data_IF_338439248966
#
_entry.id   IF_338439248966
#
_cell.length_a   1.000
_cell.length_b   1.000
_cell.length_c   1.000
_cell.angle_alpha   90.00
_cell.angle_beta   90.00
_cell.angle_gamma   90.00
#
_symmetry.space_group_name_H-M   'P 1'
#
loop_
_entity.id
_entity.type
_entity.pdbx_description
1 polymer ?
#
# COMPACT_ATOMS: atom_id res chain seq x y z
N UNK A 1 8.87 -4.70 -14.29
CA UNK A 1 6.88 -4.75 -13.36
C UNK A 1 6.27 -4.42 -13.63
N UNK A 2 6.25 -2.95 -14.22
CA UNK A 2 4.88 -2.21 -14.85
C UNK A 2 4.06 -2.99 -15.13
N UNK A 3 4.61 -3.71 -16.85
CA UNK A 3 4.16 -4.14 -17.46
C UNK A 3 3.77 -5.58 -17.13
N UNK A 4 4.35 -6.19 -16.33
CA UNK A 4 4.03 -7.62 -15.09
C UNK A 4 2.78 -7.54 -14.65
N UNK A 5 2.49 -6.65 -14.09
CA UNK A 5 1.51 -6.37 -12.62
C UNK A 5 0.40 -5.86 -14.54
N UNK A 6 0.78 -5.24 -15.19
CA UNK A 6 -0.44 -5.00 -15.96
C UNK A 6 -1.47 -5.96 -16.50
N UNK A 7 -0.23 -6.61 -17.01
CA UNK A 7 -0.62 -8.26 -17.57
C UNK A 7 -1.51 -8.86 -16.52
N UNK A 8 -1.67 -8.56 -15.03
CA UNK A 8 -2.31 -9.39 -14.64
C UNK A 8 -3.91 -8.97 -14.33
N UNK A 9 -4.19 -8.11 -15.31
CA UNK A 9 -5.29 -6.75 -14.88
C UNK A 9 -6.34 -7.60 -16.39
N UNK A 10 -5.54 -8.41 -17.33
CA UNK A 10 -6.99 -9.32 -18.08
C UNK A 10 -7.55 -9.63 -17.61
N UNK A 11 -8.70 -10.01 -18.41
CA UNK A 11 -10.17 -10.93 -18.38
C UNK A 11 -9.93 -12.15 -18.40
N UNK A 12 -8.49 -13.03 -17.39
CA UNK A 12 -8.86 -14.24 -17.42
C UNK A 12 -10.09 -15.06 -16.71
N UNK A 13 -10.38 -16.06 -17.87
CA UNK A 13 -11.11 -16.85 -17.56
C UNK A 13 -10.57 -17.50 -16.20
N UNK A 14 -12.21 -18.05 -15.36
CA UNK A 14 -12.16 -18.43 -14.15
C UNK A 14 -11.15 -20.20 -14.13
N UNK A 15 -10.75 -20.28 -13.29
CA UNK A 15 -9.51 -21.08 -12.58
C UNK A 15 -8.31 -21.01 -13.64
N UNK A 16 -8.28 -19.82 -14.76
CA UNK A 16 -6.55 -19.98 -15.20
C UNK A 16 -5.98 -18.51 -14.19
N UNK A 17 -5.03 -18.78 -13.51
CA UNK A 17 -3.99 -18.25 -12.72
C UNK A 17 -3.59 -16.91 -13.79
N UNK A 18 -3.19 -15.67 -13.23
CA UNK A 18 -2.83 -15.29 -13.91
C UNK A 18 -1.13 -15.10 -13.68
N UNK A 19 -0.41 -15.41 -13.00
CA UNK A 19 0.88 -16.16 -12.95
C UNK A 19 1.26 -16.57 -14.37
N UNK A 20 0.47 -17.48 -15.23
CA UNK A 20 0.90 -17.97 -16.13
C UNK A 20 1.25 -17.08 -17.41
N UNK A 21 0.87 -15.63 -17.09
CA UNK A 21 0.66 -14.82 -18.64
C UNK A 21 1.03 -13.45 -17.68
N UNK A 22 1.68 -13.14 -16.41
CA UNK A 22 2.25 -11.97 -16.04
C UNK A 22 3.92 -12.18 -16.29
N UNK A 23 4.24 -13.29 -16.75
CA UNK A 23 5.77 -13.75 -15.99
C UNK A 23 6.50 -13.46 -14.71
N UNK A 24 5.60 -13.11 -13.62
CA UNK A 24 5.58 -13.07 -12.24
C UNK A 24 6.10 -14.18 -11.46
N UNK A 25 6.51 -14.20 -10.53
CA UNK A 25 6.65 -15.48 -10.15
C UNK A 25 6.29 -16.15 -8.91
N UNK A 26 5.63 -17.22 -8.22
CA UNK A 26 5.32 -17.15 -6.83
C UNK A 26 6.61 -17.30 -5.66
N UNK A 27 6.10 -16.62 -4.63
CA UNK A 27 7.31 -17.06 -3.42
C UNK A 27 6.23 -17.40 -2.18
N UNK A 28 7.07 -18.41 -1.38
CA UNK A 28 5.95 -18.77 -0.37
C UNK A 28 5.87 -17.68 1.00
N UNK A 29 4.58 -18.21 1.38
CA UNK A 29 4.17 -17.15 2.23
C UNK A 29 4.36 -18.22 3.71
N UNK A 30 4.20 -17.40 5.00
CA UNK A 30 4.59 -18.68 5.99
C UNK A 30 3.76 -18.58 7.21
N UNK A 31 2.69 -17.59 6.89
CA UNK A 31 1.52 -17.52 8.33
C UNK A 31 0.00 -17.54 7.47
N UNK A 32 -0.02 -17.93 6.09
CA UNK A 32 -1.23 -17.82 5.14
C UNK A 32 -0.95 -18.39 3.92
N UNK A 33 -2.08 -18.91 3.73
CA UNK A 33 -2.08 -19.99 2.11
C UNK A 33 -1.22 -19.23 0.55
N UNK A 34 -2.00 -18.14 0.45
CA UNK A 34 -1.80 -17.46 -0.94
C UNK A 34 -0.08 -17.76 -1.11
N UNK A 35 0.51 -17.68 -2.10
CA UNK A 35 1.83 -17.12 -2.34
C UNK A 35 2.00 -15.19 -2.96
N UNK A 36 3.12 -15.20 -2.28
CA UNK A 36 3.66 -13.84 -2.69
C UNK A 36 4.10 -13.62 -3.59
N UNK A 37 4.46 -12.63 -4.54
CA UNK A 37 5.09 -12.27 -5.78
C UNK A 37 6.47 -12.26 -5.34
N UNK A 38 7.28 -12.16 -6.08
CA UNK A 38 8.88 -13.21 -5.95
C UNK A 38 9.28 -11.67 -5.85
N UNK A 39 8.88 -11.24 -6.97
CA UNK A 39 9.94 -9.81 -7.77
C UNK A 39 9.58 -8.33 -7.20
N UNK A 40 8.46 -8.48 -5.90
CA UNK A 40 7.87 -7.68 -5.25
C UNK A 40 9.16 -7.28 -4.33
N UNK A 41 9.23 -5.78 -4.02
CA UNK A 41 10.69 -5.33 -3.01
C UNK A 41 9.57 -5.17 -1.52
N UNK A 42 8.53 -5.35 -1.76
CA UNK A 42 7.71 -5.16 -0.26
C UNK A 42 6.62 -6.39 -0.27
N UNK A 43 5.79 -7.03 0.36
CA UNK A 43 4.68 -7.87 0.50
C UNK A 43 4.25 -7.84 1.81
N UNK A 44 3.04 -7.92 2.15
CA UNK A 44 1.89 -8.38 3.25
C UNK A 44 1.06 -8.87 2.92
N UNK A 45 1.43 -10.20 4.58
CA UNK A 45 0.63 -11.15 4.45
C UNK A 45 -0.82 -11.11 5.65
N UNK A 46 -1.60 -11.35 5.19
CA UNK A 46 -2.76 -10.69 5.34
C UNK A 46 -3.38 -11.80 5.61
N UNK A 47 -4.58 -11.74 6.77
CA UNK A 47 -5.83 -12.74 7.27
C UNK A 47 -7.21 -11.71 6.82
N UNK A 48 -7.98 -11.86 6.13
CA UNK A 48 -9.48 -11.29 6.38
C UNK A 48 -10.38 -11.08 7.63
N UNK A 49 -10.34 -9.86 8.19
CA UNK A 49 -11.46 -9.79 9.67
C UNK A 49 -12.57 -9.33 9.24
N UNK A 50 -12.87 -8.56 8.22
CA UNK A 50 -14.06 -7.66 7.60
C UNK A 50 -14.44 -8.02 6.32
N UNK A 51 -15.68 -8.07 6.11
CA UNK A 51 -15.81 -7.45 4.35
C UNK A 51 -16.93 -6.79 4.57
N UNK A 52 -16.78 -5.61 4.34
CA UNK A 52 -18.42 -4.95 4.04
C UNK A 52 -18.83 -4.61 1.97
N UNK A 53 -19.67 -5.30 1.98
CA UNK A 53 -20.24 -5.43 0.90
C UNK A 53 -20.84 -4.13 0.64
N UNK A 54 -20.94 -3.31 -0.56
CA UNK A 54 -22.11 -2.26 -0.67
C UNK A 54 -22.80 -3.15 -1.84
N UNK A 55 -24.37 -2.78 -1.49
CA UNK A 55 -25.38 -3.48 -1.81
C UNK A 55 -25.55 -2.50 -3.47
N UNK A 56 -25.83 -2.96 -4.58
CA UNK A 56 -26.17 -2.58 -5.44
C UNK A 56 -27.54 -1.49 -5.54
N UNK A 57 -27.68 -0.54 -5.67
CA UNK A 57 -29.11 0.40 -5.89
C UNK A 57 -29.80 0.25 -7.08
N UNK A 58 -29.40 -0.73 -7.85
CA UNK A 58 -30.20 -1.22 -8.82
C UNK A 58 -30.93 -2.55 -9.04
N UNK A 59 -30.10 -3.58 -8.41
CA UNK A 59 -30.36 -4.76 -8.25
C UNK A 59 -29.80 -5.40 -6.60
N UNK A 60 -31.27 -5.76 -6.44
CA UNK A 60 -30.95 -5.91 -4.78
C UNK A 60 -30.36 -7.68 -5.08
N UNK A 61 -28.89 -7.52 -3.68
CA UNK A 61 -28.61 -8.91 -4.24
C UNK A 61 -27.48 -9.03 -5.04
N UNK A 62 -26.98 -8.09 -5.73
CA UNK A 62 -25.36 -7.78 -6.34
C UNK A 62 -24.69 -7.11 -5.45
N UNK A 63 -23.68 -7.38 -5.30
CA UNK A 63 -22.59 -5.98 -4.66
C UNK A 63 -21.69 -5.48 -6.18
N UNK A 64 -21.71 -4.25 -5.89
CA UNK A 64 -20.76 -4.11 -7.02
C UNK A 64 -19.85 -3.35 -7.02
N UNK A 65 -19.44 -3.85 -5.58
CA UNK A 65 -17.74 -3.60 -4.54
C UNK A 65 -17.82 -3.88 -3.29
N UNK A 66 -16.82 -4.06 -2.47
CA UNK A 66 -16.40 -4.51 -1.38
C UNK A 66 -15.71 -3.68 -0.77
N UNK A 67 -15.31 -3.75 0.60
CA UNK A 67 -14.34 -2.84 1.53
C UNK A 67 -13.70 -4.32 2.26
N UNK A 68 -12.27 -4.55 1.74
CA UNK A 68 -12.10 -5.62 2.76
C UNK A 68 -10.97 -5.42 3.53
N UNK A 69 -11.06 -5.40 4.85
CA UNK A 69 -10.16 -5.19 5.96
C UNK A 69 -9.17 -6.33 6.38
N UNK A 70 -8.44 -6.14 6.58
CA UNK A 70 -6.96 -7.31 6.56
C UNK A 70 -6.22 -7.09 7.88
N UNK A 71 -5.58 -7.91 8.53
CA UNK A 71 -5.34 -7.94 9.69
C UNK A 71 -4.11 -8.06 8.97
N UNK A 72 -2.75 -7.76 8.98
CA UNK A 72 -1.41 -7.67 8.75
C UNK A 72 -0.65 -8.94 9.65
N UNK A 73 -0.52 -9.41 9.04
CA UNK A 73 0.62 -11.42 10.16
C UNK A 73 2.00 -11.11 9.66
N UNK A 74 2.43 -10.94 8.44
CA UNK A 74 4.03 -10.74 8.39
C UNK A 74 3.90 -9.66 7.35
N UNK A 75 5.16 -8.86 7.42
CA UNK A 75 5.81 -8.33 6.66
C UNK A 75 6.62 -8.75 5.99
N UNK A 76 7.03 -8.60 4.82
CA UNK A 76 8.54 -9.20 3.84
C UNK A 76 8.94 -7.64 2.96
N UNK A 77 10.40 -7.67 2.91
CA UNK A 77 11.26 -6.70 2.51
C UNK A 77 11.92 -7.25 1.94
N UNK A 78 12.68 -6.73 0.52
CA UNK A 78 13.77 -7.72 -0.33
C UNK A 78 14.99 -7.30 0.35
N UNK A 79 16.18 -8.32 0.64
CA UNK A 79 17.34 -8.27 1.15
C UNK A 79 17.79 -6.36 0.75
N UNK A 80 18.38 -6.24 1.22
CA UNK A 80 19.32 -4.52 1.39
C UNK A 80 18.19 -3.34 0.95
N UNK A 81 16.96 -3.85 1.08
CA UNK A 81 15.90 -2.77 0.62
C UNK A 81 15.25 -2.30 1.99
N UNK A 82 15.44 -2.48 2.88
CA UNK A 82 15.30 -1.96 4.74
C UNK A 82 16.57 -0.89 4.99
N UNK A 83 16.43 -0.23 5.97
CA UNK A 83 17.49 -0.24 7.22
C UNK A 83 17.90 -1.68 8.03
N UNK A 84 18.88 -1.26 8.95
CA UNK A 84 19.42 -2.38 9.61
C UNK A 84 18.29 -2.59 10.99
N UNK A 85 17.24 -1.35 11.03
CA UNK A 85 16.33 -1.72 12.29
C UNK A 85 14.98 -2.46 11.96
N UNK A 86 14.83 -2.44 10.18
CA UNK A 86 13.98 -3.09 9.42
C UNK A 86 12.84 -1.92 9.82
N UNK A 87 12.77 -1.05 10.30
CA UNK A 87 11.89 0.45 10.81
C UNK A 87 11.41 1.47 9.67
N UNK A 88 12.66 1.22 8.89
CA UNK A 88 12.44 2.55 7.31
C UNK A 88 12.41 1.14 5.65
N UNK A 89 11.83 1.77 4.59
CA UNK A 89 12.12 1.02 3.84
C UNK A 89 13.01 2.16 3.01
N UNK A 90 13.74 1.56 2.04
CA UNK A 90 14.56 2.43 0.63
C UNK A 90 13.72 2.94 0.05
N UNK A 91 13.02 3.87 -0.17
CA UNK A 91 12.30 4.38 -1.02
C UNK A 91 13.06 4.16 -2.48
N UNK A 92 14.33 4.18 -2.42
CA UNK A 92 15.11 4.28 -3.81
C UNK A 92 15.14 2.95 -4.56
N UNK A 93 15.11 1.97 -3.56
CA UNK A 93 14.78 0.80 -4.13
C UNK A 93 14.01 0.09 -4.02
N UNK A 94 12.78 0.70 -3.13
CA UNK A 94 11.24 0.41 -4.13
C UNK A 94 10.10 0.87 -4.95
N UNK A 95 11.23 1.95 -4.99
CA UNK A 95 10.72 2.43 -7.06
C UNK A 95 9.11 2.48 -7.09
N UNK A 96 8.56 3.34 -6.24
CA UNK A 96 6.88 3.22 -6.22
C UNK A 96 6.05 3.55 -7.38
N UNK A 97 5.20 3.04 -7.83
CA UNK A 97 4.43 3.71 -9.06
C UNK A 97 2.61 3.86 -8.16
N UNK A 98 2.63 4.82 -8.73
CA UNK A 98 1.02 5.43 -8.23
C UNK A 98 -0.12 5.50 -9.54
N UNK A 99 -0.96 4.70 -9.69
CA UNK A 99 -2.04 5.42 -10.25
C UNK A 99 -2.70 6.21 -10.28
N UNK A 100 -2.49 7.26 -11.73
CA UNK A 100 -3.00 8.29 -11.64
C UNK A 100 -4.48 8.69 -12.32
N UNK A 101 -4.76 7.77 -12.72
CA UNK A 101 -6.80 7.59 -12.76
C UNK A 101 -6.74 7.23 -14.94
N UNK A 102 -7.66 6.37 -15.07
CA UNK A 102 -7.25 5.50 -16.30
C UNK A 102 -6.61 4.52 -16.18
N UNK A 103 -5.40 4.64 -17.71
CA UNK A 103 -4.57 4.04 -17.73
C UNK A 103 -3.19 4.45 -17.31
N UNK A 104 -3.11 5.88 -16.81
CA UNK A 104 -2.37 6.83 -16.27
C UNK A 104 -1.48 6.33 -15.22
N UNK A 105 -0.09 6.31 -14.99
CA UNK A 105 0.91 6.26 -14.23
C UNK A 105 2.37 6.85 -13.73
N UNK A 106 2.27 7.07 -12.62
CA UNK A 106 3.46 8.00 -11.96
C UNK A 106 4.47 7.20 -11.39
N UNK A 107 5.87 7.54 -11.51
CA UNK A 107 6.97 6.94 -10.60
C UNK A 107 7.44 8.44 -9.70
N UNK A 108 7.41 7.68 -8.79
CA UNK A 108 8.25 8.66 -7.61
C UNK A 108 9.65 8.40 -7.82
N UNK A 109 10.23 9.62 -8.58
CA UNK A 109 11.61 10.04 -8.64
C UNK A 109 12.50 10.63 -7.67
N UNK A 110 11.98 11.37 -6.51
CA UNK A 110 13.26 11.82 -5.61
C UNK A 110 11.47 11.66 -4.41
N UNK A 111 12.54 12.25 -3.56
CA UNK A 111 11.79 11.89 -1.98
C UNK A 111 12.42 13.13 -1.45
N UNK A 112 11.72 13.22 -0.04
CA UNK A 112 12.50 14.37 0.63
C UNK A 112 11.76 14.05 2.13
N UNK A 113 12.61 14.27 2.98
CA UNK A 113 11.77 14.23 4.56
C UNK A 113 11.12 15.35 5.03
N UNK A 114 10.01 15.21 5.69
CA UNK A 114 9.52 16.10 6.65
C UNK A 114 9.36 15.65 7.35
N UNK A 115 9.68 15.81 8.94
CA UNK A 115 10.06 15.32 10.14
C UNK A 115 8.41 16.22 10.89
N UNK A 116 7.46 15.26 11.51
CA UNK A 116 6.11 15.75 12.20
C UNK A 116 7.03 17.37 13.14
N UNK A 117 6.05 18.56 12.93
CA UNK A 117 6.29 19.37 14.19
C UNK A 117 5.64 19.14 15.16
N UNK A 118 6.61 19.10 16.13
CA UNK A 118 5.87 19.46 17.13
C UNK A 118 5.38 20.51 17.84
N UNK A 119 4.22 20.92 18.85
CA UNK A 119 3.37 21.64 18.91
C UNK A 119 4.87 22.50 19.92
N UNK A 120 5.40 21.94 21.00
CA UNK A 120 6.35 22.73 21.57
C UNK A 120 7.37 23.55 20.71
N UNK A 121 7.64 22.92 19.43
CA UNK A 121 8.90 23.46 19.11
C UNK A 121 8.20 24.79 17.71
N UNK A 122 7.21 24.57 17.85
CA UNK A 122 5.92 26.16 16.91
C UNK A 122 5.43 26.84 17.53
N UNK A 123 5.47 26.43 18.72
CA UNK A 123 4.76 27.94 19.90
C UNK A 123 5.89 29.39 20.05
N UNK A 124 7.17 28.79 19.47
CA UNK A 124 8.27 29.91 19.76
C UNK A 124 8.20 30.70 18.34
N UNK A 125 7.03 30.20 17.16
CA UNK A 125 7.37 30.95 16.20
C UNK A 125 6.61 31.53 15.34
N UNK A 126 5.49 31.66 16.15
CA UNK A 126 3.71 31.76 15.76
C UNK A 126 3.27 32.69 16.67
N UNK A 127 2.68 33.87 17.12
CA UNK A 127 2.40 34.84 17.78
C UNK A 127 1.24 33.52 18.48
N UNK A 128 0.21 33.37 17.01
CA UNK A 128 -0.85 33.12 17.35
C UNK A 128 -0.84 31.59 18.89
N UNK A 129 0.04 30.91 18.17
CA UNK A 129 -0.05 29.57 19.34
C UNK A 129 0.97 29.94 20.11
N UNK A 130 1.73 31.12 20.66
CA UNK A 130 1.75 31.54 22.21
C UNK A 130 0.68 31.54 22.77
N UNK A 131 -0.03 32.88 21.94
CA UNK A 131 -1.56 33.36 22.92
C UNK A 131 -2.00 32.19 22.98
N UNK A 132 -2.46 31.13 22.27
CA UNK A 132 -3.46 29.79 22.64
C UNK A 132 -2.39 28.97 23.44
N UNK A 133 -1.36 28.96 24.23
CA UNK A 133 -0.92 28.44 24.96
C UNK A 133 -0.99 29.12 26.45
N UNK A 134 -0.95 30.32 26.06
CA UNK A 134 -0.84 31.50 27.09
C UNK A 134 -2.78 31.70 27.38
N UNK A 135 -3.44 31.09 26.93
CA UNK A 135 -5.21 30.85 27.12
C UNK A 135 -5.47 32.07 27.04
N UNK A 136 -4.93 33.18 25.76
CA UNK A 136 -5.70 34.42 25.57
C UNK A 136 -6.27 34.30 24.23
N UNK A 137 -7.05 34.75 24.23
CA UNK A 137 -8.11 34.69 22.65
C UNK A 137 -7.29 35.72 22.38
#
# INVERSE_FOLDING_TARGET
MIEAVNATSIDAPYGVSEWDVSGLHEAPSTTVKPSRVRESVFSIEGKVIDIKEFADHQQPGMSIAATVLIKATRFWVKEGAADADFSHIDLDKLRLVGQLGGVSYGRVVSTFERPRMRRSNEVLKSELLARLEKGEN
#
